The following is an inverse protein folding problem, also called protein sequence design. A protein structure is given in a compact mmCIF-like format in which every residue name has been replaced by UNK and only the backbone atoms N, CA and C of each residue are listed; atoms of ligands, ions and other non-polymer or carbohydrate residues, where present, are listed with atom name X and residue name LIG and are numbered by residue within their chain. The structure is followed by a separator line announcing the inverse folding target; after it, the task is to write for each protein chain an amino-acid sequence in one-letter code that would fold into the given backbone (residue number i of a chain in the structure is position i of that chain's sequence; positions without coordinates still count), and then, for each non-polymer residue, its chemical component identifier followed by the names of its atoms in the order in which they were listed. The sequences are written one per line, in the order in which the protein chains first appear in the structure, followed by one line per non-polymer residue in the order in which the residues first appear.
data_IF_871672454463
#
_entry.id   IF_871672454463
#
_cell.length_a   1.000
_cell.length_b   1.000
_cell.length_c   1.000
_cell.angle_alpha   90.00
_cell.angle_beta   90.00
_cell.angle_gamma   90.00
#
_symmetry.space_group_name_H-M   'P 1'
#
loop_
_entity.id
_entity.type
_entity.pdbx_description
1 polymer ?
#
# COMPACT_ATOMS: atom_id res chain seq x y z
N UNK A 1 -8.08 -30.75 8.46
CA UNK A 1 -8.17 -30.50 7.47
C UNK A 1 -7.28 -30.97 6.44
N UNK A 2 -7.18 -31.49 5.85
CA UNK A 2 -5.59 -32.35 5.00
C UNK A 2 -4.58 -31.08 5.11
N UNK A 3 -3.50 -31.58 5.55
CA UNK A 3 -1.90 -30.77 6.03
C UNK A 3 -1.35 -30.64 4.41
N UNK A 4 -1.50 -31.21 3.48
CA UNK A 4 -1.17 -30.82 1.80
C UNK A 4 -1.21 -29.26 1.69
N UNK A 5 -1.86 -28.61 1.81
CA UNK A 5 -2.23 -26.77 1.15
C UNK A 5 -1.13 -26.44 2.17
N UNK A 6 -0.14 -26.73 3.16
CA UNK A 6 0.68 -25.18 3.76
C UNK A 6 2.01 -26.69 3.20
N UNK A 7 2.90 -24.89 2.43
CA UNK A 7 4.27 -25.36 1.99
C UNK A 7 5.02 -23.93 2.18
N UNK A 8 6.52 -23.81 2.70
CA UNK A 8 7.15 -22.93 2.47
C UNK A 8 7.98 -22.23 1.34
N UNK A 9 8.00 -23.50 0.04
CA UNK A 9 8.70 -23.15 -0.62
C UNK A 9 7.76 -23.78 -1.85
N UNK A 10 7.10 -24.97 -2.37
CA UNK A 10 6.28 -25.22 -3.45
C UNK A 10 5.04 -23.89 -3.85
N UNK A 11 5.54 -23.73 -5.07
CA UNK A 11 4.20 -23.15 -5.92
C UNK A 11 2.98 -23.67 -5.78
N UNK A 12 2.23 -22.83 -5.56
CA UNK A 12 0.70 -22.97 -5.39
C UNK A 12 0.19 -23.45 -4.02
N UNK A 13 1.08 -23.05 -3.00
CA UNK A 13 0.53 -24.42 -1.72
C UNK A 13 0.89 -22.60 -0.94
N UNK A 14 0.03 -22.81 0.12
CA UNK A 14 -0.18 -21.75 1.27
C UNK A 14 1.22 -21.68 1.96
N UNK A 15 1.47 -20.63 2.32
CA UNK A 15 2.62 -20.45 3.23
C UNK A 15 2.27 -19.41 4.66
N UNK A 16 2.87 -19.69 5.82
CA UNK A 16 2.61 -18.79 6.60
C UNK A 16 3.78 -17.81 6.52
N UNK A 17 3.83 -16.67 6.51
CA UNK A 17 4.39 -16.16 6.04
C UNK A 17 4.68 -14.47 7.72
N UNK A 18 3.46 -14.68 8.26
CA UNK A 18 3.76 -13.71 9.45
C UNK A 18 2.95 -14.21 10.66
N UNK A 19 2.82 -13.67 11.86
CA UNK A 19 1.99 -14.24 13.01
C UNK A 19 2.15 -12.72 13.52
N UNK A 20 0.58 -12.49 14.33
CA UNK A 20 0.57 -11.36 15.16
C UNK A 20 -0.58 -11.76 16.81
N UNK A 21 -0.60 -11.56 17.74
CA UNK A 21 -1.18 -11.55 18.41
C UNK A 21 -2.19 -10.34 18.06
N UNK A 22 -1.84 -9.31 17.87
CA UNK A 22 -3.03 -8.20 17.29
C UNK A 22 -3.43 -7.84 15.89
N UNK A 23 -4.45 -7.91 15.22
CA UNK A 23 -4.86 -7.39 14.48
C UNK A 23 -5.67 -6.46 14.32
N UNK A 24 -5.93 -5.54 13.78
CA UNK A 24 -6.95 -4.44 13.39
C UNK A 24 -7.33 -4.19 12.25
N UNK A 25 -8.39 -4.73 11.58
CA UNK A 25 -9.04 -4.39 10.15
C UNK A 25 -10.11 -3.47 10.01
N UNK A 26 -9.98 -2.11 9.34
CA UNK A 26 -10.76 -1.25 9.22
C UNK A 26 -11.98 -1.21 7.78
N UNK A 27 -10.52 -1.42 6.36
CA UNK A 27 -11.53 -2.63 5.74
C UNK A 27 -10.76 -2.80 4.75
N UNK A 28 -10.88 -3.46 3.44
CA UNK A 28 -9.81 -4.12 2.49
C UNK A 28 -8.85 -3.20 2.11
N UNK A 29 -7.86 -3.73 2.23
CA UNK A 29 -6.55 -3.33 2.21
C UNK A 29 -6.34 -1.69 3.12
N UNK A 30 -7.36 -1.82 4.12
CA UNK A 30 -7.03 -0.73 5.26
C UNK A 30 -6.83 -1.99 6.63
N UNK A 31 -5.71 -1.71 7.01
CA UNK A 31 -5.51 -2.68 8.40
C UNK A 31 -4.03 -2.27 9.00
N UNK A 32 -4.00 -2.78 9.94
CA UNK A 32 -2.95 -2.76 11.30
C UNK A 32 -2.85 -4.19 11.57
N UNK A 33 -1.29 -5.11 10.98
CA UNK A 33 -0.91 -6.20 11.52
C UNK A 33 0.46 -6.07 12.81
N UNK A 34 -0.16 -6.41 13.78
CA UNK A 34 1.20 -6.16 14.95
C UNK A 34 1.57 -4.35 14.87
N UNK A 35 3.11 -4.20 14.46
CA UNK A 35 3.70 -2.75 14.11
C UNK A 35 3.69 -2.39 12.92
N UNK A 36 2.52 -3.35 11.99
CA UNK A 36 2.17 -3.11 10.53
C UNK A 36 1.24 -2.25 10.21
N UNK A 37 1.37 -1.05 9.22
CA UNK A 37 -0.26 -0.55 9.09
C UNK A 37 0.32 -0.55 7.34
N UNK A 38 -1.58 -0.92 7.21
CA UNK A 38 -1.28 -0.97 5.60
C UNK A 38 -2.71 0.05 5.13
N UNK A 39 -2.23 0.93 4.54
CA UNK A 39 -3.72 1.84 4.06
C UNK A 39 -3.76 1.83 2.89
N UNK A 40 -4.84 1.60 2.38
CA UNK A 40 -5.12 1.72 0.68
C UNK A 40 -4.73 3.06 0.02
N UNK A 41 -3.91 2.70 -1.27
CA UNK A 41 -3.60 4.02 -2.16
C UNK A 41 -2.61 5.10 -1.58
N UNK A 42 -2.24 4.99 -0.03
CA UNK A 42 -0.75 5.49 0.89
C UNK A 42 0.87 4.63 0.68
N UNK A 43 1.56 5.21 0.50
CA UNK A 43 2.43 4.75 0.35
C UNK A 43 3.08 4.71 1.62
N UNK A 44 4.23 3.36 1.56
CA UNK A 44 4.69 3.21 3.58
C UNK A 44 5.32 4.33 3.68
N UNK A 45 6.23 5.34 2.18
CA UNK A 45 6.95 6.14 3.01
C UNK A 45 6.08 7.94 3.11
N UNK A 46 4.80 7.62 2.66
CA UNK A 46 3.81 9.05 3.39
C UNK A 46 4.04 9.41 4.20
N UNK A 47 4.12 10.28 4.67
CA UNK A 47 3.83 11.49 5.70
C UNK A 47 2.65 12.04 6.32
N UNK A 48 1.95 11.56 6.98
CA UNK A 48 0.81 12.13 7.84
C UNK A 48 0.97 13.88 8.10
N UNK A 49 0.31 14.74 7.14
CA UNK A 49 0.84 16.01 7.56
C UNK A 49 -0.30 16.65 8.11
N UNK A 50 -1.92 16.22 8.41
CA UNK A 50 -3.03 16.01 8.89
C UNK A 50 -3.97 14.82 9.51
N UNK A 51 -5.04 14.87 10.26
CA UNK A 51 -5.54 13.73 10.14
C UNK A 51 -6.50 13.29 8.97
N UNK A 52 -6.01 12.05 8.27
CA UNK A 52 -5.97 11.22 7.36
C UNK A 52 -5.80 12.10 6.00
N UNK A 53 -4.66 12.65 6.19
CA UNK A 53 -4.07 13.56 5.00
C UNK A 53 -2.98 13.43 5.44
N UNK A 54 -2.70 12.88 3.82
CA UNK A 54 -1.13 12.39 3.22
C UNK A 54 -0.45 12.75 2.51
N UNK A 55 0.89 13.10 2.79
CA UNK A 55 1.89 13.91 1.53
C UNK A 55 3.06 12.41 1.24
N UNK A 56 2.92 12.21 0.11
CA UNK A 56 3.48 11.19 -0.89
C UNK A 56 4.45 11.51 -2.22
N UNK A 57 5.49 11.65 -2.55
CA UNK A 57 5.86 11.38 -3.70
C UNK A 57 4.91 10.16 -4.51
N UNK A 58 5.05 10.68 -6.01
CA UNK A 58 4.41 10.28 -7.14
C UNK A 58 4.95 10.50 -8.19
N UNK A 59 5.47 9.55 -9.13
CA UNK A 59 6.19 9.97 -10.45
C UNK A 59 5.48 10.23 -11.34
N UNK A 60 5.92 11.29 -12.22
CA UNK A 60 5.20 11.42 -13.63
C UNK A 60 4.90 10.30 -14.23
N UNK A 61 3.74 10.06 -14.19
CA UNK A 61 3.37 8.80 -15.53
C UNK A 61 3.90 9.29 -17.20
N UNK A 62 4.49 7.64 -17.86
CA UNK A 62 4.75 8.15 -19.16
C UNK A 62 4.05 9.32 -19.74
N UNK A 63 2.64 8.40 -20.23
CA UNK A 63 1.30 9.94 -20.79
C UNK A 63 1.92 11.59 -20.04
N UNK A 64 1.74 11.35 -19.18
CA UNK A 64 2.29 12.63 -18.89
C UNK A 64 3.76 13.44 -18.88
N UNK A 65 4.43 12.50 -19.02
CA UNK A 65 5.76 12.76 -19.53
C UNK A 65 6.39 12.97 -20.90
N UNK A 66 5.28 12.34 -21.97
CA UNK A 66 5.13 12.53 -23.56
C UNK A 66 4.60 13.97 -23.64
N UNK A 67 3.31 14.13 -22.97
CA UNK A 67 2.81 15.42 -23.42
C UNK A 67 3.57 16.72 -22.82
N UNK A 68 4.17 16.41 -21.77
CA UNK A 68 4.78 17.78 -21.46
C UNK A 68 6.30 17.48 -22.07
N UNK A 69 6.98 16.95 -23.22
CA UNK A 69 8.10 16.50 -23.62
C UNK A 69 9.25 15.89 -22.60
N UNK A 70 8.73 15.53 -21.53
CA UNK A 70 9.80 14.93 -20.48
C UNK A 70 10.01 13.87 -20.28
N UNK A 71 10.00 12.95 -21.33
CA UNK A 71 10.03 11.57 -21.10
C UNK A 71 11.59 10.80 -21.18
N UNK A 72 12.35 11.64 -21.05
CA UNK A 72 13.71 11.22 -20.76
C UNK A 72 14.07 11.66 -19.40
N UNK A 73 13.38 12.43 -18.53
CA UNK A 73 13.74 12.69 -17.08
C UNK A 73 12.37 11.75 -16.26
N UNK A 74 13.27 11.11 -15.06
CA UNK A 74 12.48 10.70 -14.32
C UNK A 74 11.91 11.76 -13.24
N UNK A 75 10.74 12.43 -13.10
CA UNK A 75 9.95 13.28 -12.54
C UNK A 75 9.38 12.51 -11.63
N UNK A 76 9.72 13.08 -10.00
CA UNK A 76 8.88 12.90 -8.79
C UNK A 76 8.38 14.49 -8.42
N UNK A 77 6.65 14.11 -7.97
CA UNK A 77 6.67 15.88 -7.35
C UNK A 77 5.63 14.62 -6.01
N UNK A 78 5.38 15.72 -5.28
CA UNK A 78 4.33 15.45 -3.73
C UNK A 78 3.32 15.44 -4.25
N UNK A 79 2.22 14.76 -3.91
CA UNK A 79 1.05 14.45 -3.61
C UNK A 79 0.50 14.66 -2.53
N UNK A 80 -0.72 15.20 -2.04
CA UNK A 80 -1.81 15.15 -1.01
C UNK A 80 -2.66 14.14 -1.01
N UNK A 81 -2.92 13.16 -0.58
CA UNK A 81 -4.01 12.35 -0.35
C UNK A 81 -4.49 12.37 1.00
N UNK A 82 -6.13 12.49 0.41
CA UNK A 82 -7.59 12.68 1.66
C UNK A 82 -8.04 11.53 1.67
N UNK A 83 -8.07 11.02 2.87
CA UNK A 83 -8.77 9.26 3.12
C UNK A 83 -10.06 9.66 3.63
N UNK A 84 -11.15 9.23 2.96
CA UNK A 84 -12.38 9.10 3.65
C UNK A 84 -12.12 7.66 3.98
N UNK A 85 -12.27 7.66 5.36
CA UNK A 85 -12.58 6.23 6.16
C UNK A 85 -14.04 6.09 6.14
N UNK A 86 -14.88 6.42 5.50
CA UNK A 86 -16.47 5.98 5.65
C UNK A 86 -16.57 4.73 4.95
N UNK A 87 -16.74 3.87 5.73
CA UNK A 87 -16.89 2.22 5.46
C UNK A 87 -18.73 1.85 5.72
N UNK A 88 -18.70 1.25 4.17
CA UNK A 88 -20.36 0.87 4.09
C UNK A 88 -20.52 -0.32 5.02
#
# INVERSE_FOLDING_TARGET
PNLRTFDQKELGKLKIVSKTDNLSIHNLKDYSFGGKVRIKGISKDAQMIAYNTYKQYQSVGVKGGLHHQDINRVIWRDVTKELSREYL
#
